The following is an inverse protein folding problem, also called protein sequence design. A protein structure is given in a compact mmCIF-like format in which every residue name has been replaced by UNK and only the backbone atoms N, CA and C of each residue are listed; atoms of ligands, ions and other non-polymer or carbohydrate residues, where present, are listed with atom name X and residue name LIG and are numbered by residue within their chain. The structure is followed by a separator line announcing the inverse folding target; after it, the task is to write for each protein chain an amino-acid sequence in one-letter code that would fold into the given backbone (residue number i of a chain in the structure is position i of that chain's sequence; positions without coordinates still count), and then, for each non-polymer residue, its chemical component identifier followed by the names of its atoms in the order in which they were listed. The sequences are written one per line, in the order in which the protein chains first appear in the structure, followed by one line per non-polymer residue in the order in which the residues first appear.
data_IF_638295333082
#
_entry.id   IF_638295333082
#
_cell.length_a   1.000
_cell.length_b   1.000
_cell.length_c   1.000
_cell.angle_alpha   90.00
_cell.angle_beta   90.00
_cell.angle_gamma   90.00
#
_symmetry.space_group_name_H-M   'P 1'
#
loop_
_entity.id
_entity.type
_entity.pdbx_description
1 polymer ?
#
# COMPACT_ATOMS: atom_id res chain seq x y z
N UNK A 1 71.33 -20.24 25.12
CA UNK A 1 70.95 -18.73 24.90
C UNK A 1 70.38 -18.99 23.02
N UNK A 2 71.27 -20.03 22.68
CA UNK A 2 70.99 -19.85 20.80
C UNK A 2 70.09 -20.71 20.90
N UNK A 3 69.18 -21.29 21.29
CA UNK A 3 67.75 -21.90 21.77
C UNK A 3 66.85 -21.33 21.93
N UNK A 4 67.09 -19.99 22.65
CA UNK A 4 66.09 -18.91 22.76
C UNK A 4 65.97 -17.92 21.36
N UNK A 5 66.94 -17.72 21.14
CA UNK A 5 66.87 -16.89 19.99
C UNK A 5 66.11 -17.60 18.66
N UNK A 6 66.87 -18.65 18.55
CA UNK A 6 65.98 -19.68 17.12
C UNK A 6 64.63 -19.63 17.85
N UNK A 7 63.98 -20.11 18.33
CA UNK A 7 62.80 -19.77 19.24
C UNK A 7 62.01 -18.78 19.08
N UNK A 8 62.75 -17.43 19.11
CA UNK A 8 61.97 -16.01 18.88
C UNK A 8 61.81 -15.85 17.76
N UNK A 9 62.82 -16.38 16.36
CA UNK A 9 62.94 -16.20 15.41
C UNK A 9 61.48 -16.88 14.49
N UNK A 10 61.75 -17.77 15.03
CA UNK A 10 60.62 -19.00 14.55
C UNK A 10 59.27 -18.22 15.02
N UNK A 11 58.93 -17.69 15.78
CA UNK A 11 57.88 -17.34 16.31
C UNK A 11 57.55 -16.12 15.72
N UNK A 12 58.35 -15.14 15.62
CA UNK A 12 58.20 -14.06 14.87
C UNK A 12 57.99 -14.37 13.31
N UNK A 13 58.55 -15.06 12.19
CA UNK A 13 58.59 -15.57 11.35
C UNK A 13 56.95 -15.97 11.12
N UNK A 14 56.46 -17.06 11.71
CA UNK A 14 55.26 -17.45 12.32
C UNK A 14 54.08 -16.54 11.97
N UNK A 15 54.15 -15.59 13.61
CA UNK A 15 53.04 -14.42 13.52
C UNK A 15 52.78 -13.96 12.44
N UNK A 16 54.15 -13.00 12.03
CA UNK A 16 53.56 -12.49 10.33
C UNK A 16 52.93 -13.40 9.53
N UNK A 17 53.17 -14.53 8.93
CA UNK A 17 52.94 -15.09 8.10
C UNK A 17 51.25 -15.34 8.44
N UNK A 18 51.48 -15.69 9.65
CA UNK A 18 49.78 -16.13 10.50
C UNK A 18 48.58 -14.69 10.25
N UNK A 19 49.22 -14.02 10.71
CA UNK A 19 48.73 -12.20 10.33
C UNK A 19 48.41 -12.30 8.86
N UNK A 20 49.56 -12.64 8.02
CA UNK A 20 48.93 -12.03 6.58
C UNK A 20 47.94 -12.89 5.61
N UNK A 21 47.35 -13.81 6.54
CA UNK A 21 46.51 -15.06 6.08
C UNK A 21 45.21 -14.57 6.77
N UNK A 22 45.09 -14.12 8.02
CA UNK A 22 43.95 -14.25 8.69
C UNK A 22 43.54 -12.91 8.96
N UNK A 23 44.12 -11.53 8.52
CA UNK A 23 43.52 -10.66 8.29
C UNK A 23 42.40 -10.15 7.29
N UNK A 24 42.73 -10.51 6.16
CA UNK A 24 42.39 -10.61 4.60
C UNK A 24 40.78 -11.16 4.67
N UNK A 25 41.32 -12.71 5.82
CA UNK A 25 40.06 -13.44 5.64
C UNK A 25 38.52 -12.84 6.66
N UNK A 26 38.77 -12.18 7.90
CA UNK A 26 38.35 -11.47 8.77
C UNK A 26 37.81 -9.87 7.79
N UNK A 27 38.53 -9.13 6.86
CA UNK A 27 37.97 -8.41 6.60
C UNK A 27 37.02 -9.02 5.16
N UNK A 28 37.08 -10.20 4.78
CA UNK A 28 36.04 -10.56 3.78
C UNK A 28 35.07 -11.41 4.46
N UNK A 29 35.22 -11.35 5.31
CA UNK A 29 33.83 -11.98 6.22
C UNK A 29 33.11 -10.73 6.69
N UNK A 30 33.55 -9.90 7.35
CA UNK A 30 32.53 -8.33 7.13
C UNK A 30 32.24 -7.74 6.31
N UNK A 31 33.11 -7.82 4.96
CA UNK A 31 32.36 -7.24 3.74
C UNK A 31 31.19 -8.17 3.46
N UNK A 32 31.40 -9.22 3.53
CA UNK A 32 30.11 -10.12 2.78
C UNK A 32 29.13 -10.16 4.20
N UNK A 33 29.33 -10.01 5.56
CA UNK A 33 27.66 -9.50 6.15
C UNK A 33 26.86 -8.47 5.87
N UNK A 34 28.25 -7.28 5.90
CA UNK A 34 27.21 -5.98 5.83
C UNK A 34 26.57 -6.01 4.27
N UNK A 35 26.98 -6.95 3.00
CA UNK A 35 26.34 -7.18 1.73
C UNK A 35 24.87 -7.73 2.51
N UNK A 36 25.24 -8.98 3.19
CA UNK A 36 24.08 -9.41 3.60
C UNK A 36 22.94 -8.61 4.29
N UNK A 37 23.09 -7.92 5.24
CA UNK A 37 22.56 -7.17 5.57
C UNK A 37 21.70 -5.66 4.87
N UNK A 38 22.80 -5.66 3.54
CA UNK A 38 22.09 -4.45 2.85
C UNK A 38 21.02 -5.23 2.31
N UNK A 39 21.20 -6.54 1.52
CA UNK A 39 20.23 -6.90 0.64
C UNK A 39 19.07 -7.41 1.57
N UNK A 40 19.15 -7.83 2.59
CA UNK A 40 18.07 -8.38 3.72
C UNK A 40 17.23 -6.57 3.59
N UNK A 41 17.69 -5.97 4.52
CA UNK A 41 17.12 -4.53 3.98
C UNK A 41 16.23 -3.95 3.07
N UNK A 42 16.91 -4.00 1.86
CA UNK A 42 16.22 -3.42 0.56
C UNK A 42 15.48 -4.74 0.23
N UNK A 43 15.27 -5.68 0.51
CA UNK A 43 14.25 -6.53 0.44
C UNK A 43 12.84 -6.66 0.91
N UNK A 44 13.30 -6.84 2.69
CA UNK A 44 12.18 -6.16 3.24
C UNK A 44 11.82 -5.20 2.82
N UNK A 45 12.21 -3.98 2.66
CA UNK A 45 11.46 -2.60 2.10
C UNK A 45 10.89 -2.67 0.45
N UNK A 46 11.22 -3.65 -0.57
CA UNK A 46 10.74 -4.31 -1.61
C UNK A 46 9.51 -4.78 -1.32
N UNK A 47 9.84 -5.80 -0.25
CA UNK A 47 8.61 -6.74 -0.01
C UNK A 47 7.00 -5.98 0.59
N UNK A 48 7.64 -4.90 1.20
CA UNK A 48 6.32 -3.95 1.95
C UNK A 48 5.76 -3.31 0.61
N UNK A 49 6.72 -2.47 0.27
CA UNK A 49 6.08 -1.78 -1.14
C UNK A 49 5.25 -2.48 -2.01
N UNK A 50 5.69 -3.60 -2.26
CA UNK A 50 4.97 -4.29 -3.24
C UNK A 50 3.61 -4.58 -2.99
N UNK A 51 3.74 -5.30 -1.76
CA UNK A 51 2.45 -5.46 -0.28
C UNK A 51 1.46 -4.60 -0.69
N UNK A 52 1.82 -3.16 -0.13
CA UNK A 52 1.04 -1.87 0.10
C UNK A 52 0.25 -1.90 -1.89
N UNK A 53 1.65 -1.61 -2.75
CA UNK A 53 1.31 -1.74 -4.53
C UNK A 53 -0.31 -2.61 -4.44
N UNK A 54 0.20 -3.66 -4.28
CA UNK A 54 -1.09 -4.57 -4.61
C UNK A 54 -2.20 -4.29 -4.26
N UNK A 55 -2.21 -3.76 -3.19
CA UNK A 55 -3.42 -3.88 -2.57
C UNK A 55 -4.48 -2.50 -2.48
N UNK A 56 -3.82 -1.95 -3.64
CA UNK A 56 -4.12 0.04 -3.54
C UNK A 56 -5.38 -0.54 -4.64
N UNK A 57 -6.34 0.05 -3.99
CA UNK A 57 -7.10 0.97 -5.02
C UNK A 57 -7.03 0.80 -6.52
N UNK A 58 -7.51 -0.04 -7.25
CA UNK A 58 -7.46 0.37 -8.89
C UNK A 58 -7.22 1.80 -9.30
N UNK A 59 -6.30 2.33 -9.82
CA UNK A 59 -5.91 3.55 -10.54
C UNK A 59 -6.09 4.93 -9.58
N UNK A 60 -5.68 4.26 -8.66
CA UNK A 60 -4.84 4.75 -7.35
C UNK A 60 -3.21 5.24 -7.09
N UNK A 61 -2.56 4.53 -7.72
CA UNK A 61 -1.23 4.24 -7.45
C UNK A 61 -0.71 5.28 -8.86
N UNK A 62 0.16 6.42 -7.66
CA UNK A 62 0.78 7.51 -8.47
C UNK A 62 2.25 7.21 -8.10
N UNK A 63 3.12 8.07 -8.96
CA UNK A 63 4.22 8.17 -8.85
C UNK A 63 5.35 9.68 -9.32
N UNK A 64 6.47 9.95 -8.64
CA UNK A 64 6.75 10.86 -8.89
C UNK A 64 8.55 10.57 -8.53
N UNK A 65 9.43 10.83 -9.29
CA UNK A 65 11.08 10.25 -9.91
C UNK A 65 11.64 11.64 -9.55
N UNK A 66 12.73 12.09 -9.48
CA UNK A 66 13.81 12.84 -9.56
C UNK A 66 13.85 13.84 -8.57
N UNK A 67 13.79 15.04 -8.71
CA UNK A 67 13.56 16.29 -7.66
C UNK A 67 12.11 16.16 -6.87
N UNK A 68 12.27 16.06 -5.78
CA UNK A 68 11.17 15.86 -4.52
C UNK A 68 11.18 17.34 -3.92
N UNK A 69 9.72 17.86 -3.37
CA UNK A 69 10.00 18.81 -2.72
C UNK A 69 10.79 19.10 -1.74
N UNK A 70 10.71 20.06 -0.96
CA UNK A 70 12.19 20.38 -0.10
C UNK A 70 13.90 20.21 -0.40
N UNK A 71 14.03 20.23 -1.59
CA UNK A 71 15.36 20.02 -1.90
C UNK A 71 15.92 18.71 -1.87
N UNK A 72 15.03 17.79 -1.78
CA UNK A 72 15.26 16.01 -1.90
C UNK A 72 15.76 16.05 -3.42
N UNK A 73 16.20 14.56 -3.19
CA UNK A 73 16.22 13.75 -4.92
C UNK A 73 15.71 12.20 -4.42
N UNK A 74 14.98 11.51 -5.50
CA UNK A 74 15.21 10.32 -5.56
C UNK A 74 13.45 10.31 -5.67
N UNK A 75 12.32 9.19 -5.21
CA UNK A 75 10.66 9.19 -6.24
C UNK A 75 10.39 9.38 -4.72
N UNK A 76 8.75 9.60 -4.80
CA UNK A 76 7.23 9.58 -4.18
C UNK A 76 6.50 8.21 -4.41
N UNK A 77 5.86 7.46 -3.89
CA UNK A 77 4.69 6.81 -4.55
C UNK A 77 3.80 6.70 -3.64
N UNK A 78 2.67 7.32 -4.23
CA UNK A 78 1.33 7.47 -3.29
C UNK A 78 0.05 6.43 -3.64
N UNK A 79 -0.30 5.97 -3.01
CA UNK A 79 -1.31 4.64 -3.15
C UNK A 79 -2.58 4.70 -1.81
N UNK A 80 -3.90 4.24 -2.16
CA UNK A 80 -4.78 4.07 -1.36
C UNK A 80 -5.21 2.79 -1.02
N UNK A 81 -4.56 2.26 0.10
CA UNK A 81 -4.99 0.34 0.22
C UNK A 81 -6.04 0.20 0.57
N UNK A 82 -6.78 -1.12 -0.04
CA UNK A 82 -7.84 -1.65 0.53
C UNK A 82 -7.76 -2.79 1.40
N UNK A 83 -8.84 -2.04 2.46
CA UNK A 83 -8.75 -3.18 3.71
C UNK A 83 -9.74 -4.28 3.16
N UNK A 84 -10.97 -4.52 2.09
CA UNK A 84 -11.86 -5.75 1.71
C UNK A 84 -11.88 -5.08 0.90
N UNK A 85 -13.14 -5.87 -0.10
CA UNK A 85 -13.76 -5.77 -1.48
C UNK A 85 -14.90 -6.80 -2.00
N UNK A 86 -15.84 -6.21 -2.68
CA UNK A 86 -16.96 -6.94 -2.86
C UNK A 86 -17.59 -6.85 -4.13
N UNK A 87 -18.11 -7.70 -4.99
CA UNK A 87 -19.07 -7.40 -5.80
C UNK A 87 -20.41 -5.95 -5.58
N UNK A 88 -21.18 -5.71 -6.30
CA UNK A 88 -21.96 -4.88 -5.79
C UNK A 88 -22.94 -5.41 -6.87
N UNK A 89 -24.88 -5.68 -6.83
CA UNK A 89 -25.37 -5.70 -7.27
C UNK A 89 -25.98 -4.96 -8.29
N UNK A 90 -26.24 -4.76 -9.40
CA UNK A 90 -26.23 -3.81 -10.69
C UNK A 90 -27.66 -4.28 -11.57
N UNK A 91 -28.54 -3.22 -11.64
CA UNK A 91 -29.51 -3.79 -12.36
C UNK A 91 -29.18 -4.43 -13.92
N UNK A 92 -29.92 -5.91 -13.41
CA UNK A 92 -30.39 -7.19 -14.78
C UNK A 92 -29.30 -8.23 -14.15
N UNK A 93 -28.89 -8.17 -13.13
CA UNK A 93 -28.66 -9.64 -12.38
C UNK A 93 -29.45 -10.37 -11.40
N UNK A 94 -29.58 -11.86 -11.90
CA UNK A 94 -30.84 -12.21 -11.50
C UNK A 94 -30.83 -12.94 -10.43
N UNK A 95 -29.58 -12.38 -9.43
CA UNK A 95 -29.31 -12.78 -7.73
C UNK A 95 -29.61 -11.55 -7.14
N UNK A 96 -29.75 -10.38 -7.85
CA UNK A 96 -30.26 -8.96 -7.09
C UNK A 96 -31.60 -8.51 -6.94
N UNK A 97 -32.21 -8.87 -5.38
CA UNK A 97 -33.23 -7.62 -5.32
C UNK A 97 -33.21 -5.90 -5.96
N UNK A 98 -34.18 -5.91 -6.84
CA UNK A 98 -34.40 -4.88 -6.60
C UNK A 98 -34.42 -3.54 -5.80
N UNK A 99 -34.30 -3.77 -4.69
CA UNK A 99 -34.10 -3.12 -3.34
C UNK A 99 -32.60 -2.62 -3.60
N UNK A 100 -31.68 -3.71 -3.55
CA UNK A 100 -30.29 -3.86 -3.08
C UNK A 100 -29.76 -3.42 -4.32
N UNK A 101 -30.12 -2.76 -5.57
CA UNK A 101 -29.21 -2.40 -6.68
C UNK A 101 -28.44 -1.19 -6.37
N UNK A 102 -27.39 -1.04 -6.50
CA UNK A 102 -25.91 0.35 -7.13
C UNK A 102 -26.64 0.96 -7.72
N UNK A 103 -27.39 2.31 -7.95
CA UNK A 103 -27.63 2.99 -8.98
C UNK A 103 -26.40 4.11 -9.31
N UNK A 104 -25.74 3.69 -10.25
CA UNK A 104 -25.10 4.53 -10.59
C UNK A 104 -25.15 5.63 -11.38
N UNK A 105 -24.47 7.41 -11.12
CA UNK A 105 -25.13 7.89 -11.59
C UNK A 105 -25.96 8.66 -10.83
N UNK A 106 -26.79 8.15 -10.22
CA UNK A 106 -27.33 8.61 -9.04
C UNK A 106 -27.13 8.44 -7.53
N UNK A 107 -28.14 9.80 -6.91
CA UNK A 107 -27.55 9.68 -5.69
C UNK A 107 -28.87 8.28 -4.97
N UNK A 108 -27.86 7.32 -4.29
CA UNK A 108 -28.06 5.99 -3.70
C UNK A 108 -27.76 6.06 -2.34
N UNK A 109 -28.72 5.25 -1.28
CA UNK A 109 -28.31 5.21 0.33
C UNK A 109 -28.38 3.56 0.53
N UNK A 110 -28.20 2.66 -0.36
CA UNK A 110 -28.48 1.38 -0.09
C UNK A 110 -28.20 0.35 -1.47
N UNK A 111 -27.10 -0.30 -1.08
CA UNK A 111 -27.36 -1.84 -2.35
C UNK A 111 -26.35 -3.10 -1.53
N UNK A 112 -26.59 -4.14 -2.22
CA UNK A 112 -26.46 -5.70 -1.68
C UNK A 112 -25.22 -5.77 -2.57
N UNK A 113 -24.20 -6.23 -1.95
CA UNK A 113 -22.92 -6.97 -2.05
C UNK A 113 -23.55 -8.21 -2.53
N UNK A 114 -22.80 -8.70 -3.70
CA UNK A 114 -23.17 -10.08 -3.98
C UNK A 114 -21.78 -11.03 -3.02
N UNK A 115 -22.45 -11.50 -2.40
CA UNK A 115 -21.23 -12.59 -1.09
C UNK A 115 -21.50 -12.00 0.15
N UNK A 116 -19.85 -11.62 0.80
CA UNK A 116 -20.01 -10.91 1.85
C UNK A 116 -18.63 -10.27 1.93
N UNK A 117 -18.08 -9.24 2.96
CA UNK A 117 -17.28 -8.78 3.32
C UNK A 117 -16.48 -9.83 3.88
N UNK A 118 -14.84 -9.96 4.17
CA UNK A 118 -14.48 -10.83 4.90
C UNK A 118 -13.58 -9.90 5.96
N UNK A 119 -13.29 -8.71 5.84
CA UNK A 119 -12.24 -8.28 6.83
C UNK A 119 -13.36 -7.96 8.25
N UNK A 120 -12.92 -8.56 9.57
CA UNK A 120 -13.55 -8.71 10.43
C UNK A 120 -13.54 -7.40 10.92
N UNK A 121 -12.69 -6.37 10.90
CA UNK A 121 -12.26 -5.40 11.48
C UNK A 121 -13.37 -4.12 10.65
N UNK A 122 -13.63 -4.34 9.79
CA UNK A 122 -14.59 -3.74 8.95
C UNK A 122 -16.07 -3.94 9.17
N UNK A 123 -16.26 -5.00 9.18
CA UNK A 123 -17.72 -5.89 9.74
C UNK A 123 -18.08 -5.34 11.24
N UNK A 124 -17.16 -5.46 11.99
CA UNK A 124 -17.15 -4.67 13.33
C UNK A 124 -17.22 -3.45 13.60
N UNK A 125 -16.72 -2.53 12.46
CA UNK A 125 -17.17 -0.91 12.50
C UNK A 125 -18.32 -0.75 12.01
N UNK A 126 -19.17 -1.21 11.73
CA UNK A 126 -20.41 -1.53 10.62
C UNK A 126 -20.72 -0.11 12.13
N UNK A 127 -21.51 1.06 11.26
CA UNK A 127 -22.18 2.00 11.92
C UNK A 127 -21.19 3.48 12.17
N UNK A 128 -19.97 3.18 12.05
CA UNK A 128 -18.92 4.67 12.52
C UNK A 128 -18.21 5.04 11.26
N UNK A 129 -17.57 6.15 11.58
CA UNK A 129 -16.70 6.55 10.56
C UNK A 129 -15.49 6.29 10.19
N UNK A 130 -15.33 4.89 10.20
CA UNK A 130 -13.98 4.32 10.19
C UNK A 130 -13.68 4.12 8.56
N UNK A 131 -14.17 3.89 7.91
CA UNK A 131 -14.41 3.17 6.71
C UNK A 131 -14.83 4.11 5.34
N UNK A 132 -14.20 4.44 4.14
CA UNK A 132 -14.89 4.22 3.01
C UNK A 132 -15.51 3.65 1.55
N UNK A 133 -16.18 3.65 0.32
CA UNK A 133 -16.48 3.28 -0.08
C UNK A 133 -15.79 3.54 -1.72
N UNK A 134 -15.44 2.79 -2.33
CA UNK A 134 -14.81 3.34 -3.76
C UNK A 134 -15.02 2.28 -5.13
N UNK A 135 -15.94 3.13 -5.48
CA UNK A 135 -16.40 2.44 -7.06
C UNK A 135 -16.25 2.98 -8.15
N UNK A 136 -15.63 2.36 -9.18
CA UNK A 136 -14.93 3.03 -10.31
C UNK A 136 -14.34 3.67 -10.83
N UNK A 137 -13.32 3.77 -9.89
CA UNK A 137 -11.91 5.07 -9.95
C UNK A 137 -11.34 4.72 -10.97
N UNK A 138 -11.39 5.68 -11.77
CA UNK A 138 -10.93 5.96 -13.46
C UNK A 138 -9.17 6.30 -13.00
N UNK A 139 -9.06 7.06 -12.34
CA UNK A 139 -7.83 8.33 -12.16
C UNK A 139 -7.51 8.71 -10.59
N UNK A 140 -6.65 9.73 -10.09
CA UNK A 140 -6.45 10.39 -9.46
C UNK A 140 -7.29 11.69 -8.70
N UNK A 141 -8.42 11.73 -8.99
CA UNK A 141 -9.53 12.40 -8.59
C UNK A 141 -9.20 12.20 -7.15
N UNK A 142 -9.89 10.27 -7.38
CA UNK A 142 -9.81 9.93 -5.71
C UNK A 142 -9.20 11.03 -4.56
N UNK A 143 -8.25 11.44 -4.72
CA UNK A 143 -7.53 11.83 -3.52
C UNK A 143 -7.93 12.80 -3.26
N UNK A 144 -8.66 13.85 -4.27
CA UNK A 144 -9.02 15.49 -3.99
C UNK A 144 -10.41 15.27 -3.30
N UNK A 145 -11.16 13.78 -4.05
CA UNK A 145 -13.05 13.90 -4.03
C UNK A 145 -13.39 13.75 -2.35
N UNK A 146 -14.16 15.22 -2.19
CA UNK A 146 -14.57 15.41 -1.07
C UNK A 146 -16.44 15.64 -0.63
N UNK A 147 -16.91 15.41 -2.24
CA UNK A 147 -18.60 15.58 -2.37
C UNK A 147 -19.36 14.70 -2.10
N UNK A 148 -20.50 14.55 -2.27
CA UNK A 148 -21.49 13.65 -2.04
C UNK A 148 -21.79 13.02 -4.03
N UNK A 149 -21.23 13.14 -4.75
CA UNK A 149 -20.53 12.93 -5.70
C UNK A 149 -19.52 12.47 -6.76
N UNK A 150 -18.73 11.28 -6.00
CA UNK A 150 -17.18 10.80 -6.50
C UNK A 150 -17.34 9.31 -6.44
N UNK A 151 -16.00 9.17 -7.06
CA UNK A 151 -15.51 7.51 -6.85
C UNK A 151 -15.58 7.14 -5.57
N UNK A 152 -15.02 7.99 -4.76
CA UNK A 152 -15.07 7.47 -3.12
C UNK A 152 -16.28 8.07 -2.50
N UNK A 153 -16.89 7.28 -1.78
CA UNK A 153 -17.73 8.18 -0.87
C UNK A 153 -16.82 8.65 0.51
N UNK A 154 -17.81 9.79 0.74
CA UNK A 154 -17.34 10.19 1.94
C UNK A 154 -17.08 9.77 3.42
N UNK A 155 -16.42 10.12 4.24
CA UNK A 155 -16.58 9.00 5.87
C UNK A 155 -18.36 9.75 6.53
N UNK A 156 -19.15 8.96 6.26
CA UNK A 156 -20.29 8.54 6.44
C UNK A 156 -20.50 7.18 7.42
N UNK A 157 -21.80 7.30 8.13
CA UNK A 157 -22.09 5.98 8.35
C UNK A 157 -22.28 5.12 7.82
N UNK A 158 -21.02 3.99 7.24
CA UNK A 158 -21.42 2.94 6.24
C UNK A 158 -21.70 1.65 7.47
N UNK A 159 -23.26 1.33 7.00
CA UNK A 159 -23.15 0.22 8.16
C UNK A 159 -24.02 -0.86 6.99
N UNK A 160 -23.63 -2.02 7.79
CA UNK A 160 -23.67 -3.12 7.12
C UNK A 160 -24.40 -4.38 7.86
N UNK A 161 -25.54 -4.19 6.97
CA UNK A 161 -27.07 -5.45 7.88
C UNK A 161 -26.89 -6.73 6.76
N UNK A 162 -27.67 -7.84 7.22
CA UNK A 162 -28.01 -9.10 6.65
C UNK A 162 -29.10 -9.18 5.80
N UNK A 163 -28.89 -9.75 4.38
CA UNK A 163 -30.11 -9.70 3.55
C UNK A 163 -30.52 -10.83 2.77
N UNK A 164 -31.51 -11.30 2.86
CA UNK A 164 -32.61 -11.32 3.29
C UNK A 164 -32.70 -11.97 4.87
N UNK A 165 -33.09 -10.93 5.57
CA UNK A 165 -33.29 -11.25 7.13
C UNK A 165 -33.45 -9.83 7.79
N UNK A 166 -34.18 -10.29 8.85
CA UNK A 166 -34.30 -9.49 9.78
C UNK A 166 -33.93 -9.35 11.11
N UNK A 167 -32.70 -7.94 11.05
CA UNK A 167 -31.88 -8.15 12.69
C UNK A 167 -30.72 -9.38 12.79
N UNK A 168 -30.01 -9.73 11.64
CA UNK A 168 -28.91 -10.50 11.56
C UNK A 168 -27.97 -9.89 11.70
N UNK A 169 -26.80 -10.23 12.71
CA UNK A 169 -25.40 -9.50 12.73
C UNK A 169 -24.80 -9.70 11.99
N UNK A 170 -23.83 -8.96 11.33
CA UNK A 170 -23.42 -8.78 10.21
C UNK A 170 -22.04 -9.99 9.85
N UNK A 171 -21.92 -10.37 10.95
CA UNK A 171 -21.22 -11.56 11.13
C UNK A 171 -21.95 -13.69 10.54
N UNK A 172 -23.14 -13.08 10.25
CA UNK A 172 -23.48 -14.59 9.73
C UNK A 172 -24.05 -15.00 8.30
N UNK A 173 -23.25 -13.92 7.32
CA UNK A 173 -23.46 -13.43 5.82
C UNK A 173 -22.87 -14.94 5.41
N UNK A 174 -23.52 -15.67 4.85
CA UNK A 174 -23.06 -16.62 3.87
C UNK A 174 -23.34 -17.68 4.31
N UNK A 175 -24.29 -17.82 5.74
CA UNK A 175 -25.04 -18.87 6.25
C UNK A 175 -26.52 -18.75 4.96
N UNK A 176 -27.16 -19.91 5.15
CA UNK A 176 -28.13 -20.13 4.03
C UNK A 176 -29.29 -19.50 4.39
N UNK A 177 -30.05 -18.91 4.35
CA UNK A 177 -31.41 -17.91 4.38
C UNK A 177 -32.55 -18.99 4.99
N UNK A 178 -33.45 -18.70 5.74
CA UNK A 178 -34.55 -19.12 6.29
C UNK A 178 -35.69 -19.10 5.04
N UNK A 179 -35.63 -18.38 4.51
CA UNK A 179 -36.14 -18.33 2.99
C UNK A 179 -35.42 -19.27 2.07
N UNK A 180 -35.99 -20.44 1.86
CA UNK A 180 -35.43 -21.41 1.01
C UNK A 180 -35.00 -21.43 -0.09
N UNK A 181 -33.68 -20.87 -0.76
CA UNK A 181 -32.60 -20.90 -2.00
C UNK A 181 -31.94 -19.66 -1.81
N UNK A 182 -32.24 -18.99 -1.06
CA UNK A 182 -30.76 -17.49 -0.84
C UNK A 182 -30.09 -17.14 -0.02
N UNK A 183 -28.87 -17.50 -0.12
CA UNK A 183 -27.80 -17.04 0.95
C UNK A 183 -27.67 -15.65 1.45
N UNK A 184 -27.76 -15.38 2.87
CA UNK A 184 -27.41 -14.54 3.31
C UNK A 184 -26.47 -13.21 2.61
N UNK A 185 -26.18 -12.41 2.45
CA UNK A 185 -25.70 -11.24 1.82
C UNK A 185 -25.45 -10.36 2.70
N UNK A 186 -24.16 -9.15 2.47
CA UNK A 186 -24.14 -8.04 3.51
C UNK A 186 -24.80 -6.99 2.06
N UNK A 187 -25.58 -6.12 2.85
CA UNK A 187 -26.55 -5.28 2.38
C UNK A 187 -26.03 -4.22 3.12
N UNK A 188 -25.03 -2.80 2.36
CA UNK A 188 -24.81 -1.88 2.56
C UNK A 188 -25.51 -0.36 2.74
N UNK A 189 -25.70 0.29 3.73
CA UNK A 189 -26.35 1.14 3.91
C UNK A 189 -25.41 2.26 4.04
N UNK A 190 -25.52 3.60 3.70
CA UNK A 190 -24.62 4.88 3.46
C UNK A 190 -25.10 5.95 3.59
N UNK A 191 -24.51 6.79 3.78
CA UNK A 191 -25.07 8.29 3.90
C UNK A 191 -24.96 8.26 1.98
N UNK A 192 -26.56 9.61 1.12
CA UNK A 192 -26.89 9.50 0.36
C UNK A 192 -25.56 10.06 -0.96
N UNK A 193 -24.80 8.70 -1.79
CA UNK A 193 -23.97 8.97 -2.71
C UNK A 193 -23.71 9.04 -3.80
N UNK A 194 -23.31 9.76 -4.55
CA UNK A 194 -23.56 9.68 -5.95
C UNK A 194 -22.18 8.94 -6.42
N UNK A 195 -22.05 7.74 -7.01
CA UNK A 195 -20.82 6.96 -7.59
C UNK A 195 -20.91 7.22 -9.52
N UNK A 196 -19.82 8.48 -9.90
CA UNK A 196 -20.21 9.06 -10.96
C UNK A 196 -20.04 7.43 -12.00
N UNK A 197 -18.96 6.84 -11.93
CA UNK A 197 -18.40 6.01 -12.83
C UNK A 197 -18.86 4.28 -12.44
N UNK A 198 -19.35 3.71 -13.54
CA UNK A 198 -19.24 2.17 -12.69
C UNK A 198 -18.38 1.31 -13.38
N UNK A 199 -17.92 0.37 -11.81
CA UNK A 199 -16.76 -0.43 -12.11
C UNK A 199 -17.74 -1.59 -13.02
N UNK A 200 -16.47 -1.78 -14.56
CA UNK A 200 -16.49 -3.08 -15.72
C UNK A 200 -16.74 -4.49 -14.67
N UNK A 201 -16.74 -4.54 -13.48
CA UNK A 201 -16.78 -6.02 -13.10
C UNK A 201 -17.65 -5.86 -11.77
N UNK A 202 -18.38 -4.59 -11.66
CA UNK A 202 -19.29 -4.69 -10.39
C UNK A 202 -18.58 -4.60 -9.12
N UNK A 203 -17.22 -4.14 -8.97
CA UNK A 203 -16.71 -4.09 -7.93
C UNK A 203 -16.28 -3.01 -6.90
N UNK A 204 -16.90 -2.75 -5.83
CA UNK A 204 -16.57 -2.06 -4.81
C UNK A 204 -16.06 -2.43 -3.63
N UNK A 205 -14.76 -1.23 -3.24
CA UNK A 205 -13.56 -1.72 -2.76
C UNK A 205 -13.79 -1.08 -1.18
N UNK A 206 -13.06 -1.18 -0.08
CA UNK A 206 -13.91 -0.76 1.38
C UNK A 206 -12.38 -0.28 1.50
N UNK A 207 -11.96 0.66 2.27
CA UNK A 207 -10.81 1.60 2.21
C UNK A 207 -11.17 2.49 3.97
N UNK A 208 -10.47 1.88 4.58
CA UNK A 208 -9.88 2.15 6.29
C UNK A 208 -9.39 3.60 5.71
N UNK A 209 -10.25 4.64 6.50
CA UNK A 209 -9.81 6.27 6.48
C UNK A 209 -9.05 6.20 7.44
N UNK A 210 -8.61 5.74 8.48
CA UNK A 210 -7.20 6.21 8.83
C UNK A 210 -5.82 5.92 8.32
N UNK A 211 -6.13 4.62 7.38
CA UNK A 211 -4.75 4.07 7.07
C UNK A 211 -4.68 4.64 5.62
N UNK A 212 -5.26 5.43 5.44
CA UNK A 212 -5.29 5.84 3.99
C UNK A 212 -5.31 7.14 4.04
N UNK A 213 -4.58 8.21 2.97
CA UNK A 213 -3.49 7.21 1.91
C UNK A 213 -1.61 7.10 2.84
N UNK A 214 -1.20 6.49 1.87
CA UNK A 214 -0.11 5.82 2.05
C UNK A 214 1.01 6.42 0.92
N UNK A 215 2.07 7.24 1.21
CA UNK A 215 2.86 7.55 1.47
C UNK A 215 4.67 6.67 1.03
N UNK A 216 5.27 6.25 0.10
CA UNK A 216 6.56 6.12 0.52
C UNK A 216 7.34 7.31 -0.03
N UNK A 217 8.12 7.90 0.38
CA UNK A 217 8.95 8.98 -0.17
C UNK A 217 10.49 8.60 0.19
N UNK A 218 11.27 8.06 -1.12
CA UNK A 218 12.42 7.73 -1.12
C UNK A 218 13.42 9.24 -1.43
N UNK A 219 14.26 9.28 -0.40
CA UNK A 219 15.33 10.61 -0.46
C UNK A 219 16.91 10.31 -0.37
N UNK A 220 17.12 10.08 -1.34
CA UNK A 220 19.21 9.29 -1.71
C UNK A 220 19.84 10.68 -0.87
N UNK A 221 19.00 11.86 -0.92
CA UNK A 221 20.25 13.22 -0.71
C UNK A 221 20.11 12.87 1.38
N UNK A 222 19.00 12.47 1.43
CA UNK A 222 19.31 11.83 3.48
C UNK A 222 19.38 10.45 3.92
N UNK A 223 19.59 9.82 2.81
CA UNK A 223 19.91 8.54 2.90
C UNK A 223 18.76 7.46 3.41
N UNK A 224 17.37 7.82 3.39
CA UNK A 224 15.90 7.15 3.75
C UNK A 224 15.38 6.86 2.84
N UNK A 225 14.53 5.97 3.01
CA UNK A 225 13.20 5.19 2.51
C UNK A 225 12.41 5.04 3.73
N UNK A 226 11.18 6.29 3.83
CA UNK A 226 9.82 6.47 4.74
C UNK A 226 8.90 6.47 4.55
N UNK A 227 8.00 5.75 5.23
CA UNK A 227 6.74 5.66 5.00
C UNK A 227 5.64 6.45 5.51
N UNK A 228 4.49 6.83 5.11
CA UNK A 228 3.84 8.14 5.51
C UNK A 228 2.44 7.39 5.42
N UNK A 229 1.33 7.56 6.59
CA UNK A 229 0.27 6.86 6.49
C UNK A 229 -0.63 7.97 6.98
N UNK A 230 -2.17 7.67 6.74
CA UNK A 230 -3.31 8.33 7.46
C UNK A 230 -3.20 10.25 7.37
N UNK A 231 -2.07 10.57 6.45
CA UNK A 231 -2.43 11.92 6.50
C UNK A 231 -3.45 12.46 5.75
N UNK A 232 -3.53 14.23 5.84
CA UNK A 232 -4.99 14.78 5.34
C UNK A 232 -4.72 15.99 4.84
N UNK A 233 -5.52 16.71 4.00
CA UNK A 233 -5.60 17.63 3.20
C UNK A 233 -7.06 18.35 3.40
N UNK A 234 -7.76 18.72 4.93
CA UNK A 234 -8.51 18.74 5.22
C UNK A 234 -9.55 17.36 5.39
N UNK A 235 -10.70 17.43 4.22
CA UNK A 235 -11.84 16.44 4.39
C UNK A 235 -11.00 15.85 3.60
N UNK A 236 -10.40 15.90 2.15
CA UNK A 236 -10.07 15.42 1.24
C UNK A 236 -8.13 14.26 1.83
N UNK A 237 -7.72 13.80 0.77
CA UNK A 237 -6.64 12.49 1.64
C UNK A 237 -5.05 13.56 1.48
N UNK A 238 -5.16 14.16 -0.06
CA UNK A 238 -4.31 14.91 -0.70
C UNK A 238 -4.87 15.58 -1.59
N UNK A 239 -3.73 17.00 -2.07
CA UNK A 239 -4.38 17.53 -3.03
C UNK A 239 -3.81 16.72 -4.40
N UNK A 240 -4.28 17.71 -5.31
CA UNK A 240 -4.01 17.53 -6.72
C UNK A 240 -2.84 16.93 -7.24
N UNK A 241 -1.88 17.13 -6.33
CA UNK A 241 -0.37 17.01 -7.23
C UNK A 241 -0.38 15.93 -5.62
N UNK A 242 0.93 15.29 -6.46
CA UNK A 242 0.87 14.32 -4.99
C UNK A 242 2.32 14.82 -4.23
N UNK A 243 1.85 14.48 -2.99
CA UNK A 243 2.99 15.06 -1.83
C UNK A 243 4.13 14.55 -1.72
N UNK A 244 5.25 15.21 -2.18
CA UNK A 244 6.70 14.87 -2.34
C UNK A 244 7.42 14.96 -1.06
N UNK A 245 7.14 16.19 -0.58
CA UNK A 245 7.80 16.56 1.02
C UNK A 245 7.44 16.64 2.10
N UNK A 246 8.32 15.65 2.56
CA UNK A 246 8.11 15.84 4.41
C UNK A 246 8.26 16.48 5.13
N UNK A 247 8.76 17.24 4.63
CA UNK A 247 8.71 18.81 5.33
C UNK A 247 7.31 19.72 5.07
N UNK A 248 6.44 19.26 4.25
CA UNK A 248 5.52 20.06 4.04
C UNK A 248 4.36 19.45 4.12
N UNK A 249 2.77 20.18 4.14
CA UNK A 249 1.64 19.67 4.00
C UNK A 249 1.36 18.91 3.20
N UNK A 250 0.41 17.32 2.99
CA UNK A 250 0.11 17.00 4.36
C UNK A 250 0.99 16.11 4.28
N UNK A 251 2.26 15.47 4.25
CA UNK A 251 2.94 15.13 4.95
C UNK A 251 3.77 14.83 6.18
N UNK A 252 3.82 16.50 6.47
CA UNK A 252 4.32 16.93 7.85
C UNK A 252 3.04 16.95 8.97
N UNK A 253 1.92 16.24 8.88
CA UNK A 253 0.74 16.57 9.15
C UNK A 253 0.96 14.76 10.26
N UNK A 254 1.85 13.93 10.04
CA UNK A 254 1.64 12.67 10.19
C UNK A 254 3.39 12.25 10.75
N UNK A 255 3.65 11.22 11.49
CA UNK A 255 5.15 10.70 11.24
C UNK A 255 5.42 9.70 10.97
N UNK A 256 6.37 9.93 9.67
CA UNK A 256 6.78 9.07 8.81
C UNK A 256 7.24 7.62 10.01
N UNK A 257 7.03 6.63 9.41
CA UNK A 257 8.12 5.44 9.82
C UNK A 257 8.88 5.37 8.87
N UNK A 258 10.79 4.90 9.20
CA UNK A 258 11.62 4.92 8.54
C UNK A 258 11.69 3.36 7.89
N UNK A 259 11.25 2.62 6.60
CA UNK A 259 11.43 1.52 5.82
C UNK A 259 12.99 0.96 5.83
N UNK A 260 13.75 1.74 5.34
CA UNK A 260 15.09 1.68 5.59
C UNK A 260 16.17 2.54 5.73
N UNK A 261 17.33 2.59 5.64
CA UNK A 261 18.56 3.43 5.30
C UNK A 261 19.50 3.23 4.72
N UNK A 262 20.59 4.22 4.28
CA UNK A 262 21.70 3.45 3.77
C UNK A 262 21.14 3.57 2.26
N UNK A 263 20.29 4.40 1.78
CA UNK A 263 19.96 4.75 0.21
C UNK A 263 20.87 5.73 -0.03
N UNK A 264 21.54 5.41 -1.51
CA UNK A 264 22.56 6.19 -1.96
C UNK A 264 22.01 6.59 -3.15
N UNK A 265 21.20 5.89 -4.03
CA UNK A 265 20.02 6.09 -5.04
C UNK A 265 19.00 5.48 -5.28
N UNK A 266 18.04 5.92 -5.73
CA UNK A 266 16.25 5.36 -6.05
C UNK A 266 15.75 5.71 -6.94
N UNK A 267 15.34 5.35 -7.85
CA UNK A 267 13.98 5.73 -8.45
C UNK A 267 12.69 4.68 -8.75
N UNK A 268 11.61 5.22 -9.21
CA UNK A 268 10.82 4.40 -9.53
C UNK A 268 9.88 5.20 -10.70
N UNK A 269 9.59 3.92 -11.66
CA UNK A 269 8.69 4.49 -13.13
C UNK A 269 7.40 3.79 -12.59
N UNK A 270 6.26 4.16 -13.03
CA UNK A 270 5.34 4.16 -13.40
C UNK A 270 4.60 3.70 -15.41
N UNK A 271 4.63 2.64 -15.62
CA UNK A 271 3.71 2.54 -16.44
C UNK A 271 2.32 2.73 -16.73
N UNK A 272 2.17 3.62 -16.51
CA UNK A 272 0.17 4.00 -16.87
C UNK A 272 -0.39 2.89 -17.93
N UNK A 273 -1.19 2.06 -17.93
CA UNK A 273 -1.92 1.18 -18.63
C UNK A 273 -3.13 2.08 -18.05
N UNK A 274 -3.64 2.26 -19.57
CA UNK A 274 -5.19 2.33 -19.79
C UNK A 274 -6.11 1.86 -19.15
N UNK A 275 -7.08 2.65 -17.99
CA UNK A 275 -8.49 2.09 -17.11
C UNK A 275 -8.29 0.17 -17.04
N UNK A 276 -8.72 -0.55 -18.30
CA UNK A 276 -8.59 -1.85 -18.41
C UNK A 276 -7.34 -2.39 -18.51
N UNK A 277 -6.23 -2.47 -18.75
CA UNK A 277 -5.04 -3.37 -18.49
C UNK A 277 -4.00 -2.64 -17.30
N UNK A 278 -3.39 -3.75 -16.76
CA UNK A 278 -2.77 -4.22 -15.44
C UNK A 278 -1.12 -3.17 -15.85
N UNK A 279 -1.86 -2.28 -14.42
CA UNK A 279 0.02 -1.00 -14.59
C UNK A 279 1.06 -2.18 -14.19
N UNK A 280 1.97 -1.47 -14.35
CA UNK A 280 3.66 -1.98 -13.79
C UNK A 280 4.37 -0.87 -13.22
N UNK A 281 4.43 -0.90 -12.11
CA UNK A 281 5.35 0.17 -11.46
C UNK A 281 6.70 -0.99 -10.91
N UNK A 282 7.62 0.20 -11.48
CA UNK A 282 9.23 -0.27 -11.45
C UNK A 282 9.86 0.33 -10.15
N UNK A 283 10.75 -0.31 -9.49
CA UNK A 283 11.21 0.21 -8.23
C UNK A 283 12.73 -0.11 -8.40
N UNK A 284 13.76 0.81 -8.08
CA UNK A 284 15.13 0.40 -8.03
C UNK A 284 15.61 1.41 -6.91
N UNK A 285 16.21 0.55 -5.48
CA UNK A 285 17.04 1.01 -4.63
C UNK A 285 18.27 0.76 -4.79
N UNK A 286 19.25 1.69 -4.33
CA UNK A 286 20.75 1.19 -4.74
C UNK A 286 21.04 1.77 -3.14
N UNK A 287 21.40 0.56 -2.28
CA UNK A 287 22.14 0.85 -1.05
C UNK A 287 23.49 0.28 -0.89
N UNK A 288 23.96 2.03 0.19
CA UNK A 288 26.01 1.84 0.53
C UNK A 288 25.86 2.14 1.85
N UNK A 289 26.71 0.96 2.44
CA UNK A 289 27.66 0.60 3.44
C UNK A 289 28.51 0.77 3.28
N UNK A 290 29.96 1.62 4.13
CA UNK A 290 31.44 1.31 4.50
C UNK A 290 31.33 0.25 3.08
N UNK A 291 31.57 0.92 1.88
CA UNK A 291 32.00 1.09 0.82
C UNK A 291 31.62 -0.44 -0.10
N UNK A 292 30.44 -0.60 0.44
CA UNK A 292 29.71 -2.19 -0.46
C UNK A 292 28.55 -1.31 -0.94
N UNK A 293 28.22 -1.82 -1.89
CA UNK A 293 27.26 -1.27 -2.33
C UNK A 293 26.03 -2.67 -3.00
N UNK A 294 24.78 -2.45 -3.16
CA UNK A 294 24.11 -3.08 -3.52
C UNK A 294 22.82 -2.48 -4.43
N UNK A 295 21.92 -3.24 -5.44
CA UNK A 295 21.19 -2.74 -6.21
C UNK A 295 20.72 -3.44 -6.41
N UNK A 296 18.97 -3.53 -5.93
CA UNK A 296 17.58 -4.05 -6.33
C UNK A 296 16.39 -3.24 -7.27
N UNK A 297 16.18 -3.83 -8.13
CA UNK A 297 15.31 -3.61 -8.79
C UNK A 297 14.40 -4.80 -8.85
N UNK A 298 12.61 -4.27 -8.87
CA UNK A 298 11.60 -4.80 -8.49
C UNK A 298 10.40 -4.09 -9.36
N UNK A 299 9.99 -5.46 -10.33
CA UNK A 299 8.55 -5.05 -10.78
C UNK A 299 7.27 -5.51 -10.05
N UNK A 300 6.49 -4.23 -9.70
CA UNK A 300 5.22 -4.85 -8.99
C UNK A 300 3.97 -4.24 -10.28
N UNK A 301 3.35 -5.38 -10.26
CA UNK A 301 1.85 -5.32 -11.38
C UNK A 301 0.94 -5.47 -10.47
N UNK A 302 0.23 -4.01 -11.08
CA UNK A 302 -0.99 -3.69 -10.29
C UNK A 302 -2.20 -4.27 -11.01
N UNK A 303 -2.95 -4.49 -10.08
CA UNK A 303 -4.71 -5.31 -10.84
C UNK A 303 -5.47 -4.36 -10.96
N UNK A 304 -5.41 -3.77 -12.06
CA UNK A 304 -6.60 -2.49 -12.46
C UNK A 304 -8.25 -3.03 -12.48
N UNK A 305 -7.96 -4.27 -12.72
CA UNK A 305 -9.25 -4.88 -12.94
C UNK A 305 -10.35 -4.48 -12.22
N UNK A 306 -11.69 -3.33 -12.44
CA UNK A 306 -12.15 -2.91 -11.91
C UNK A 306 -13.75 -3.97 -11.88
#
# INVERSE_FOLDING_TARGET
MIEMILVITILGIISVVAGAFILPAIKTQDALERRAALVEAAEIAMRRMARDIRISVPNSVRTTSGALGGGANGFAIELIPTADGGRYCSSGTADCDVSGVLFIGSADTVFDVLGCFRNAAFIAASGTNAYRLVVGNTDSNIYTATGASAEIAPVGNVTLSIFPGTGGTPTVCGSQSAVATTYNRHRVTLTAHTFPTASPRQRVFVVEDAAAPVSYVCNFTAGTLTRYVGYRNGAAYSTGVQPTDPGAAPLNTVTGTLVTNNISDCSSTSLEANVQTSGVVTIRLVLTSSGETIELLSQVQLDNSQ
#
